data_IF_196503838388
#
_entry.id   IF_196503838388
#
_cell.length_a   1.000
_cell.length_b   1.000
_cell.length_c   1.000
_cell.angle_alpha   90.00
_cell.angle_beta   90.00
_cell.angle_gamma   90.00
#
_symmetry.space_group_name_H-M   'P 1'
#
loop_
_entity.id
_entity.type
_entity.pdbx_description
1 polymer ?
#
# COMPACT_ATOMS: atom_id res chain seq x y z
N UNK A 1 -53.48 28.25 -53.81
CA UNK A 1 -53.66 28.54 -52.63
C UNK A 1 -52.35 28.27 -51.49
N UNK A 2 -51.07 28.86 -51.33
CA UNK A 2 -50.20 28.14 -50.29
C UNK A 2 -49.99 28.73 -49.41
N UNK A 3 -50.15 28.05 -48.21
CA UNK A 3 -50.29 29.10 -47.06
C UNK A 3 -48.51 28.92 -46.06
N UNK A 4 -48.76 30.25 -45.93
CA UNK A 4 -47.39 30.86 -45.22
C UNK A 4 -47.10 30.02 -44.06
N UNK A 5 -45.67 29.41 -43.94
CA UNK A 5 -45.52 29.49 -42.08
C UNK A 5 -43.88 28.79 -42.49
N UNK A 6 -43.49 29.66 -43.26
CA UNK A 6 -42.20 29.81 -43.28
C UNK A 6 -41.23 30.69 -43.13
N UNK A 7 -41.75 31.79 -41.78
CA UNK A 7 -41.17 33.10 -41.10
C UNK A 7 -40.97 33.72 -39.62
N UNK A 8 -40.18 32.12 -39.23
CA UNK A 8 -40.24 32.19 -37.43
C UNK A 8 -39.07 31.45 -37.04
N UNK A 9 -37.86 31.29 -38.06
CA UNK A 9 -36.88 30.55 -37.54
C UNK A 9 -35.46 31.26 -37.51
N UNK A 10 -35.59 32.73 -37.19
CA UNK A 10 -34.12 33.31 -37.34
C UNK A 10 -34.48 34.43 -36.03
N UNK A 11 -34.07 33.87 -34.50
CA UNK A 11 -33.62 34.89 -33.67
C UNK A 11 -33.53 33.96 -32.96
N UNK A 12 -32.50 33.26 -32.54
CA UNK A 12 -31.54 32.66 -30.99
C UNK A 12 -30.50 32.81 -31.46
N UNK A 13 -30.22 33.66 -30.17
CA UNK A 13 -28.69 33.79 -30.04
C UNK A 13 -27.75 32.30 -29.55
N UNK A 14 -27.03 31.84 -30.42
CA UNK A 14 -25.53 31.08 -30.14
C UNK A 14 -25.44 30.93 -28.92
N UNK A 15 -25.26 29.74 -28.13
CA UNK A 15 -24.71 29.80 -26.89
C UNK A 15 -22.98 29.98 -27.07
N UNK A 16 -21.97 31.04 -26.16
CA UNK A 16 -20.87 31.46 -26.18
C UNK A 16 -20.00 29.96 -25.52
N UNK A 17 -19.57 28.92 -26.37
CA UNK A 17 -18.94 28.06 -25.91
C UNK A 17 -17.51 28.55 -25.82
N UNK A 18 -16.67 29.03 -24.51
CA UNK A 18 -15.60 28.90 -24.21
C UNK A 18 -14.18 27.48 -24.62
N UNK A 19 -14.06 27.03 -25.86
CA UNK A 19 -12.94 26.41 -26.21
C UNK A 19 -11.80 26.48 -25.10
N UNK A 20 -11.61 26.42 -23.65
CA UNK A 20 -10.14 26.28 -23.74
C UNK A 20 -10.37 24.64 -22.70
N UNK A 21 -9.31 23.38 -23.33
CA UNK A 21 -8.51 22.61 -23.37
C UNK A 21 -8.40 22.50 -21.62
N UNK A 22 -9.08 22.48 -20.82
CA UNK A 22 -7.69 22.00 -19.63
C UNK A 22 -7.13 20.51 -19.70
N UNK A 23 -5.73 20.95 -19.56
CA UNK A 23 -4.54 20.06 -19.62
C UNK A 23 -4.94 19.51 -18.19
N UNK A 24 -4.61 18.12 -18.17
CA UNK A 24 -4.79 17.28 -17.00
C UNK A 24 -3.72 17.51 -16.09
N UNK A 25 -4.03 17.97 -14.63
CA UNK A 25 -2.94 18.17 -13.96
C UNK A 25 -2.70 16.84 -13.20
N UNK A 26 -1.37 16.77 -13.68
CA UNK A 26 -0.76 15.55 -13.51
C UNK A 26 0.24 15.93 -11.85
N UNK A 27 -0.60 15.40 -10.64
CA UNK A 27 -0.03 15.30 -9.75
C UNK A 27 1.25 15.10 -9.47
N UNK A 28 2.40 15.53 -9.66
CA UNK A 28 4.22 14.94 -9.46
C UNK A 28 3.85 14.67 -8.20
N UNK A 29 4.34 13.62 -7.61
CA UNK A 29 5.23 13.43 -5.91
C UNK A 29 6.53 14.65 -5.83
N UNK A 30 6.40 15.79 -5.37
CA UNK A 30 7.11 16.24 -5.41
C UNK A 30 8.34 15.68 -4.06
N UNK A 31 9.15 15.05 -4.86
CA UNK A 31 10.24 14.63 -3.78
C UNK A 31 11.43 15.79 -4.13
N UNK A 32 11.39 16.55 -2.69
CA UNK A 32 11.86 17.27 -2.90
C UNK A 32 13.53 16.99 -2.70
N UNK A 33 14.45 17.55 -3.65
CA UNK A 33 15.77 16.85 -3.50
C UNK A 33 16.12 18.19 -3.17
N UNK A 34 17.36 18.11 -1.47
CA UNK A 34 17.90 19.05 -1.41
C UNK A 34 19.55 19.57 -2.28
N UNK A 35 19.65 20.86 -2.46
CA UNK A 35 20.81 21.37 -3.53
C UNK A 35 22.17 20.93 -2.62
N UNK A 36 22.63 19.91 -2.81
CA UNK A 36 23.98 19.68 -2.39
C UNK A 36 25.15 20.59 -3.21
N UNK A 37 25.57 21.58 -1.82
CA UNK A 37 27.19 21.81 -3.02
C UNK A 37 28.20 21.16 -3.19
N UNK A 38 28.20 20.95 -4.33
CA UNK A 38 30.14 20.37 -4.76
C UNK A 38 31.12 20.98 -4.06
N UNK A 39 31.51 19.85 -3.37
CA UNK A 39 33.00 20.02 -2.67
C UNK A 39 33.56 18.70 -3.38
N UNK A 40 35.13 19.08 -3.62
CA UNK A 40 36.00 17.85 -4.99
C UNK A 40 36.16 16.60 -3.52
N UNK A 41 36.55 15.58 -4.73
CA UNK A 41 37.24 14.68 -4.74
C UNK A 41 38.27 14.34 -3.65
N UNK A 42 38.21 13.72 -3.18
CA UNK A 42 39.73 12.58 -3.02
C UNK A 42 39.68 11.26 -2.25
N UNK A 43 39.72 10.37 -3.51
CA UNK A 43 40.19 9.02 -4.16
C UNK A 43 41.30 8.63 -3.08
N UNK A 44 40.93 7.29 -1.85
CA UNK A 44 41.64 6.60 -1.51
C UNK A 44 41.11 5.12 -1.09
N UNK A 45 41.76 4.24 -2.23
CA UNK A 45 41.37 2.50 -2.23
C UNK A 45 41.93 2.43 -0.71
N UNK A 46 40.97 1.53 -0.49
CA UNK A 46 41.80 0.57 0.73
C UNK A 46 40.89 -1.07 0.81
N UNK A 47 41.28 -1.96 0.01
CA UNK A 47 41.03 -3.50 0.07
C UNK A 47 41.32 -3.75 1.30
N UNK A 48 40.31 -4.23 2.36
CA UNK A 48 40.05 -5.23 3.71
C UNK A 48 39.26 -6.60 3.34
N UNK A 49 40.21 -7.76 3.09
CA UNK A 49 39.41 -9.27 2.73
C UNK A 49 38.88 -9.29 4.29
N UNK A 50 37.78 -10.48 4.43
CA UNK A 50 37.03 -10.57 5.03
C UNK A 50 38.17 -11.84 6.23
N UNK A 51 38.08 -11.54 7.51
CA UNK A 51 38.73 -12.36 8.82
C UNK A 51 37.12 -12.85 9.51
N UNK A 52 37.67 -14.31 8.87
CA UNK A 52 36.93 -15.33 10.00
C UNK A 52 37.21 -15.60 10.95
N UNK A 53 35.86 -15.07 12.71
CA UNK A 53 36.52 -16.12 13.62
C UNK A 53 35.37 -16.05 14.46
N UNK A 54 34.56 -16.97 14.78
CA UNK A 54 34.13 -17.64 15.99
C UNK A 54 32.80 -16.67 16.65
N UNK A 55 31.89 -17.52 16.72
CA UNK A 55 30.46 -16.81 17.45
C UNK A 55 30.79 -17.59 19.03
N UNK A 56 30.38 -16.58 20.14
CA UNK A 56 30.63 -17.12 21.55
C UNK A 56 29.13 -17.71 21.85
N UNK A 57 29.37 -19.08 22.32
CA UNK A 57 28.32 -20.08 22.64
C UNK A 57 27.54 -18.85 23.94
N UNK A 58 26.37 -18.70 23.90
CA UNK A 58 25.92 -18.58 25.13
C UNK A 58 24.95 -19.51 25.04
N UNK A 59 25.08 -20.22 27.12
CA UNK A 59 24.66 -20.94 27.70
C UNK A 59 23.45 -20.47 27.75
N UNK A 60 21.90 -21.71 27.48
CA UNK A 60 20.61 -21.60 27.90
C UNK A 60 20.90 -22.16 29.22
N UNK A 61 20.48 -21.79 30.30
CA UNK A 61 20.30 -22.52 31.45
C UNK A 61 18.98 -22.52 31.36
N UNK A 62 18.45 -23.85 31.57
CA UNK A 62 17.11 -24.58 32.26
C UNK A 62 17.18 -24.46 33.57
N UNK A 63 15.78 -24.09 33.83
CA UNK A 63 15.39 -23.97 35.09
C UNK A 63 14.75 -25.47 35.70
N UNK A 64 16.04 -25.90 36.49
CA UNK A 64 15.49 -27.24 37.34
C UNK A 64 14.20 -26.86 38.24
N UNK A 65 13.12 -27.51 37.85
CA UNK A 65 11.95 -27.59 39.58
C UNK A 65 12.46 -28.62 39.93
N UNK A 66 12.46 -28.71 41.17
CA UNK A 66 13.05 -29.38 42.38
C UNK A 66 11.25 -30.20 43.27
N UNK A 67 10.97 -31.28 42.78
CA UNK A 67 10.20 -32.04 43.44
C UNK A 67 10.71 -32.66 44.55
N UNK A 68 10.91 -32.24 46.00
CA UNK A 68 11.44 -32.66 46.88
C UNK A 68 10.34 -33.85 47.85
N UNK A 69 11.20 -35.21 47.73
CA UNK A 69 10.17 -36.59 48.80
C UNK A 69 10.78 -36.29 49.71
N UNK A 70 10.22 -36.17 50.79
CA UNK A 70 10.44 -36.82 52.15
C UNK A 70 9.63 -37.92 52.80
N UNK A 71 10.56 -38.88 52.86
CA UNK A 71 9.71 -40.45 53.22
C UNK A 71 9.87 -40.32 54.54
N UNK A 72 8.79 -41.50 54.82
CA UNK A 72 8.63 -41.56 56.32
C UNK A 72 9.72 -42.20 57.34
N UNK A 73 9.24 -41.73 58.95
CA UNK A 73 9.42 -42.86 59.75
C UNK A 73 8.86 -41.96 60.97
N UNK A 74 8.00 -42.42 62.26
CA UNK A 74 7.74 -42.51 63.67
C UNK A 74 6.14 -42.44 63.73
N UNK A 75 6.76 -43.96 64.35
CA UNK A 75 5.56 -44.66 65.26
C UNK A 75 5.54 -43.45 66.61
N UNK A 76 3.56 -43.78 66.86
CA UNK A 76 3.43 -43.20 68.53
C UNK A 76 2.40 -43.12 68.64
N UNK A 77 1.37 -43.76 69.42
CA UNK A 77 0.26 -43.76 70.05
C UNK A 77 -0.66 -43.27 70.24
N UNK A 78 -1.55 -43.93 70.33
CA UNK A 78 -3.26 -43.64 70.22
C UNK A 78 -3.65 -42.55 71.21
N UNK A 79 -5.15 -42.04 70.97
CA UNK A 79 -5.24 -41.02 72.11
C UNK A 79 -6.73 -40.81 71.28
N UNK A 80 -7.59 -41.40 72.23
CA UNK A 80 -8.93 -41.31 72.19
C UNK A 80 -9.91 -40.03 71.24
N UNK A 81 -10.68 -40.52 70.52
CA UNK A 81 -11.67 -39.36 69.60
C UNK A 81 -12.91 -39.17 70.27
N UNK A 82 -12.95 -37.88 70.83
CA UNK A 82 -14.15 -36.57 71.03
C UNK A 82 -14.52 -36.12 69.29
N UNK A 83 -15.83 -36.78 69.26
CA UNK A 83 -16.52 -36.37 68.00
C UNK A 83 -16.87 -34.86 68.10
N UNK A 84 -16.65 -34.06 67.69
CA UNK A 84 -16.97 -32.75 67.21
C UNK A 84 -17.52 -32.97 65.91
N UNK A 85 -19.19 -32.17 66.13
CA UNK A 85 -19.93 -32.30 64.80
C UNK A 85 -19.29 -31.16 63.97
N UNK A 86 -19.65 -31.40 62.53
CA UNK A 86 -19.05 -30.61 61.38
C UNK A 86 -20.05 -29.46 61.46
N UNK A 87 -19.22 -28.01 61.92
CA UNK A 87 -19.62 -27.04 61.45
C UNK A 87 -19.56 -27.12 59.57
N UNK A 88 -20.87 -26.39 59.63
CA UNK A 88 -21.10 -26.29 58.04
C UNK A 88 -20.64 -24.80 58.03
N UNK A 89 -19.83 -24.71 57.27
CA UNK A 89 -19.57 -23.41 56.40
C UNK A 89 -19.91 -23.16 55.24
N UNK A 90 -20.67 -23.24 55.00
CA UNK A 90 -20.89 -23.12 53.14
C UNK A 90 -22.25 -21.90 52.90
N UNK A 91 -22.21 -20.86 53.63
CA UNK A 91 -23.31 -19.87 52.99
C UNK A 91 -23.13 -18.57 52.12
N UNK A 92 -21.86 -18.11 52.49
CA UNK A 92 -21.66 -16.49 51.95
C UNK A 92 -20.95 -16.50 50.55
N UNK A 93 -20.37 -17.73 50.15
CA UNK A 93 -19.39 -17.86 48.78
C UNK A 93 -20.21 -17.30 47.64
N UNK A 94 -21.99 -18.40 47.63
CA UNK A 94 -22.53 -18.54 46.45
C UNK A 94 -23.09 -17.43 46.20
N UNK A 95 -23.34 -16.72 47.54
CA UNK A 95 -23.85 -15.61 47.37
C UNK A 95 -23.36 -14.17 46.51
N UNK A 96 -22.12 -14.29 47.15
CA UNK A 96 -20.80 -12.96 46.57
C UNK A 96 -20.71 -13.23 45.42
N UNK A 97 -20.77 -14.54 44.62
CA UNK A 97 -20.21 -15.37 43.62
C UNK A 97 -21.43 -14.72 42.62
N UNK A 98 -22.94 -14.88 43.02
CA UNK A 98 -23.97 -13.92 42.29
C UNK A 98 -23.92 -12.82 42.30
N UNK A 99 -23.41 -11.72 43.46
CA UNK A 99 -23.42 -10.20 42.60
C UNK A 99 -22.29 -10.14 42.28
N UNK A 100 -20.86 -10.62 42.04
CA UNK A 100 -20.12 -10.39 41.38
C UNK A 100 -20.80 -10.83 39.49
N UNK A 101 -21.15 -11.33 39.65
CA UNK A 101 -21.67 -11.80 38.47
C UNK A 101 -22.64 -11.13 37.55
N UNK A 102 -23.88 -10.32 38.44
CA UNK A 102 -24.40 -9.23 38.16
C UNK A 102 -23.99 -8.24 37.98
N UNK A 103 -23.15 -7.79 38.58
CA UNK A 103 -22.43 -6.42 38.47
C UNK A 103 -21.53 -6.46 37.35
N UNK A 104 -20.84 -8.34 37.02
CA UNK A 104 -19.94 -8.04 36.05
C UNK A 104 -20.97 -7.78 34.55
N UNK A 105 -22.51 -8.37 34.92
CA UNK A 105 -23.52 -8.14 33.92
C UNK A 105 -24.01 -6.74 33.47
N UNK A 106 -23.99 -6.06 34.39
CA UNK A 106 -24.07 -4.52 34.64
C UNK A 106 -23.05 -3.60 33.55
N UNK A 107 -22.04 -4.04 34.16
CA UNK A 107 -21.21 -3.24 33.34
C UNK A 107 -20.81 -4.16 31.66
N UNK A 108 -20.76 -5.39 31.38
CA UNK A 108 -21.20 -5.52 30.10
C UNK A 108 -22.13 -5.02 29.21
N UNK A 109 -23.44 -4.58 29.89
CA UNK A 109 -24.52 -4.25 29.20
C UNK A 109 -24.02 -2.41 29.27
N UNK A 110 -23.42 -1.94 30.23
CA UNK A 110 -23.21 -0.41 29.80
C UNK A 110 -22.28 -0.09 28.95
N UNK A 111 -21.42 -1.48 28.81
CA UNK A 111 -20.20 -0.89 27.63
C UNK A 111 -20.70 -1.27 26.04
N UNK A 112 -21.70 -2.31 26.39
CA UNK A 112 -22.72 -2.09 24.96
C UNK A 112 -23.38 -1.26 24.95
N UNK A 113 -24.11 -0.53 25.54
CA UNK A 113 -24.56 0.93 24.90
C UNK A 113 -24.03 2.05 24.72
N UNK A 114 -22.47 2.04 25.18
CA UNK A 114 -21.28 2.68 24.69
C UNK A 114 -20.88 3.04 23.61
N UNK A 115 -20.99 1.73 23.20
CA UNK A 115 -20.46 1.42 21.99
C UNK A 115 -21.62 1.10 20.82
N UNK A 116 -23.11 1.03 21.26
CA UNK A 116 -23.83 1.43 20.41
C UNK A 116 -24.39 2.98 20.06
N UNK A 117 -24.21 3.58 21.41
CA UNK A 117 -24.44 5.41 21.23
C UNK A 117 -23.68 5.73 20.28
N UNK A 118 -21.80 5.53 20.87
CA UNK A 118 -21.04 5.93 19.94
C UNK A 118 -21.10 5.91 18.03
N UNK A 119 -21.42 4.20 18.20
CA UNK A 119 -21.36 3.90 16.70
C UNK A 119 -22.68 5.03 15.97
N UNK A 120 -23.50 5.18 16.68
CA UNK A 120 -24.82 6.23 16.08
C UNK A 120 -24.11 7.40 16.13
N UNK A 121 -22.91 7.80 16.98
CA UNK A 121 -22.37 9.15 16.62
C UNK A 121 -21.79 9.36 15.20
N UNK A 122 -21.01 8.25 15.18
CA UNK A 122 -19.78 8.09 14.26
C UNK A 122 -20.14 7.85 12.63
N UNK A 123 -21.49 6.81 12.53
CA UNK A 123 -21.77 6.28 11.19
C UNK A 123 -23.47 7.47 11.00
N UNK A 124 -23.99 7.42 11.79
CA UNK A 124 -25.58 8.14 11.99
C UNK A 124 -24.89 10.03 11.82
N UNK A 125 -24.58 10.59 12.45
CA UNK A 125 -23.86 11.85 12.87
C UNK A 125 -22.90 12.12 12.32
N UNK A 126 -21.92 11.39 11.85
CA UNK A 126 -20.89 11.75 11.37
C UNK A 126 -20.06 12.65 12.25
N UNK A 127 -20.05 12.38 13.63
CA UNK A 127 -19.66 13.18 14.46
C UNK A 127 -18.02 13.49 14.74
N UNK A 128 -17.18 14.91 14.44
CA UNK A 128 -15.96 14.46 14.40
C UNK A 128 -15.58 15.33 16.05
N UNK A 129 -16.30 15.05 17.06
CA UNK A 129 -16.25 15.47 18.55
C UNK A 129 -15.07 14.90 19.40
N UNK A 130 -14.13 15.72 19.77
CA UNK A 130 -12.65 14.90 20.08
C UNK A 130 -13.09 13.67 21.17
N UNK A 131 -14.50 13.52 21.81
CA UNK A 131 -14.83 12.68 22.72
C UNK A 131 -15.03 11.56 21.86
N UNK A 132 -15.62 11.44 20.79
CA UNK A 132 -16.17 10.21 19.79
C UNK A 132 -14.96 9.76 19.18
N UNK A 133 -13.57 10.29 18.70
CA UNK A 133 -12.69 10.69 18.55
C UNK A 133 -11.46 9.21 19.60
N UNK A 134 -11.85 9.97 20.60
CA UNK A 134 -11.05 9.01 21.82
C UNK A 134 -11.65 7.62 22.30
N UNK A 135 -13.10 7.81 21.81
CA UNK A 135 -13.60 6.14 21.91
C UNK A 135 -13.05 5.11 21.03
N UNK A 136 -13.33 6.07 19.74
CA UNK A 136 -12.57 5.15 18.81
C UNK A 136 -11.26 4.85 18.44
N UNK A 137 -10.14 5.50 19.07
CA UNK A 137 -9.00 4.54 19.59
C UNK A 137 -8.76 3.63 20.19
N UNK A 138 -10.36 3.37 20.92
CA UNK A 138 -10.03 1.96 21.98
C UNK A 138 -11.15 1.16 21.22
N UNK A 139 -12.86 1.66 21.00
CA UNK A 139 -13.56 0.62 20.33
C UNK A 139 -12.89 0.87 18.98
N UNK A 140 -12.82 -0.42 18.14
CA UNK A 140 -12.33 -0.91 16.70
C UNK A 140 -13.99 -0.58 15.79
N UNK A 141 -14.21 1.05 15.75
CA UNK A 141 -15.13 1.02 14.99
C UNK A 141 -14.91 0.46 12.99
N UNK A 142 -15.88 0.06 12.28
CA UNK A 142 -15.36 -0.37 11.17
C UNK A 142 -15.56 0.23 10.56
N UNK A 143 -14.81 1.18 9.02
CA UNK A 143 -15.03 1.98 8.19
C UNK A 143 -15.31 1.18 7.39
N UNK A 144 -14.57 0.10 7.00
CA UNK A 144 -14.59 -0.85 5.72
C UNK A 144 -14.26 -2.16 5.94
N UNK A 145 -14.70 -2.89 5.31
CA UNK A 145 -14.44 -4.51 5.33
C UNK A 145 -14.17 -5.30 3.86
N UNK A 146 -12.70 -5.26 3.74
CA UNK A 146 -11.84 -5.78 2.85
C UNK A 146 -11.59 -7.56 2.81
N UNK A 147 -12.84 -7.81 1.81
CA UNK A 147 -12.46 -9.57 1.78
C UNK A 147 -12.49 -10.30 3.50
N UNK A 148 -13.88 -9.86 4.02
CA UNK A 148 -13.36 -10.25 5.83
C UNK A 148 -12.69 -9.76 6.63
N UNK A 149 -12.27 -8.84 6.30
CA UNK A 149 -11.35 -8.11 7.17
C UNK A 149 -11.67 -6.93 7.29
N UNK A 150 -11.72 -6.46 8.66
CA UNK A 150 -12.43 -5.18 9.51
C UNK A 150 -11.14 -3.81 8.69
N UNK A 151 -11.56 -2.90 8.32
CA UNK A 151 -10.50 -1.66 9.15
C UNK A 151 -11.20 -0.80 9.31
N UNK A 152 -10.32 -0.30 10.41
CA UNK A 152 -10.85 0.40 11.44
C UNK A 152 -11.56 2.17 11.53
N UNK A 153 -12.05 3.09 12.47
CA UNK A 153 -12.36 4.17 11.51
C UNK A 153 -10.82 4.75 12.31
N UNK A 154 -10.41 4.38 13.51
CA UNK A 154 -9.05 4.96 13.94
C UNK A 154 -7.86 5.00 13.07
N UNK A 155 -7.90 4.05 11.99
CA UNK A 155 -6.42 3.77 10.60
C UNK A 155 -7.30 5.05 9.55
N UNK A 156 -9.00 5.15 9.62
CA UNK A 156 -9.10 6.02 8.70
C UNK A 156 -8.73 7.65 9.55
N UNK A 157 -9.02 7.56 10.46
CA UNK A 157 -9.09 9.51 11.30
C UNK A 157 -7.34 9.67 11.29
N UNK A 158 -6.56 8.38 11.77
CA UNK A 158 -4.79 8.90 10.60
C UNK A 158 -4.64 9.28 9.61
N UNK A 159 -5.37 8.68 8.50
CA UNK A 159 -4.57 9.05 7.00
C UNK A 159 -5.55 10.23 7.04
N UNK A 160 -6.53 10.62 7.03
CA UNK A 160 -7.63 12.12 7.19
C UNK A 160 -6.42 13.12 7.96
N UNK A 161 -6.14 12.80 8.79
CA UNK A 161 -5.84 13.99 9.90
C UNK A 161 -4.29 14.38 9.52
N UNK A 162 -3.57 13.17 8.93
CA UNK A 162 -2.10 13.61 8.07
C UNK A 162 -2.48 14.15 6.92
N UNK A 163 -3.21 13.94 6.46
CA UNK A 163 -3.40 14.61 5.15
C UNK A 163 -3.78 16.32 5.26
N UNK A 164 -4.95 16.29 6.10
CA UNK A 164 -5.24 17.91 6.60
C UNK A 164 -4.07 18.54 6.99
N UNK A 165 -3.56 17.90 8.07
CA UNK A 165 -2.44 18.94 8.67
C UNK A 165 -1.06 19.17 7.45
N UNK A 166 -0.76 18.28 6.81
CA UNK A 166 0.39 18.06 5.37
C UNK A 166 -0.40 19.07 4.74
N UNK A 167 -1.47 19.61 4.11
CA UNK A 167 -2.18 20.76 3.26
C UNK A 167 -1.89 22.27 4.17
N UNK A 168 -2.40 21.88 5.24
CA UNK A 168 -2.14 23.47 5.97
C UNK A 168 -0.62 23.56 6.12
N UNK A 169 0.22 22.47 6.58
CA UNK A 169 2.02 23.24 7.30
C UNK A 169 2.36 23.52 5.88
N UNK A 170 2.10 22.51 4.68
CA UNK A 170 2.52 22.80 3.28
C UNK A 170 2.63 24.12 3.23
N UNK A 171 1.28 24.93 2.97
CA UNK A 171 0.86 25.92 2.70
C UNK A 171 1.90 27.00 3.14
N UNK A 172 1.66 26.97 4.66
CA UNK A 172 2.68 27.66 5.60
C UNK A 172 4.33 27.70 5.41
N UNK A 173 4.70 26.40 4.90
CA UNK A 173 6.31 26.21 4.96
C UNK A 173 6.54 27.00 3.37
N UNK A 174 5.39 26.85 2.37
CA UNK A 174 6.01 27.48 1.34
C UNK A 174 5.08 29.05 1.07
N UNK A 175 4.64 29.59 2.34
CA UNK A 175 4.88 30.88 2.38
C UNK A 175 2.74 31.53 1.46
N UNK A 176 2.24 30.56 1.52
CA UNK A 176 0.70 30.20 0.50
C UNK A 176 0.27 30.35 1.65
N UNK A 177 -0.86 30.93 1.16
CA UNK A 177 -2.44 31.31 2.07
C UNK A 177 -2.65 29.38 2.71
N UNK A 178 -2.98 29.56 3.63
CA UNK A 178 -3.54 28.16 4.19
C UNK A 178 -5.24 27.88 3.89
N UNK A 179 -5.68 26.68 3.53
CA UNK A 179 -6.84 26.17 3.19
C UNK A 179 -7.43 26.75 4.41
N UNK A 180 -8.82 27.29 3.73
CA UNK A 180 -10.35 27.26 4.70
C UNK A 180 -11.05 26.20 4.49
N UNK A 181 -10.90 25.27 5.25
CA UNK A 181 -11.78 24.20 5.54
C UNK A 181 -13.13 24.39 5.22
N UNK A 182 -13.70 25.61 5.60
CA UNK A 182 -15.10 25.78 5.83
C UNK A 182 -15.42 26.24 4.93
N UNK A 183 -14.97 26.92 3.73
CA UNK A 183 -15.57 27.09 2.22
C UNK A 183 -15.57 26.17 1.54
N UNK A 184 -16.48 26.15 0.33
CA UNK A 184 -17.26 25.34 -0.43
C UNK A 184 -15.82 24.36 -0.62
N UNK A 185 -15.13 25.19 -1.05
CA UNK A 185 -13.65 24.70 -2.07
C UNK A 185 -12.71 24.21 -1.12
N UNK A 186 -12.88 24.67 0.60
CA UNK A 186 -12.36 23.50 1.48
C UNK A 186 -12.84 22.40 1.65
N UNK A 187 -14.26 22.46 1.86
CA UNK A 187 -15.42 21.14 2.04
C UNK A 187 -15.07 20.00 0.71
N UNK A 188 -14.77 20.65 -0.32
CA UNK A 188 -14.52 19.59 -1.54
C UNK A 188 -12.96 19.02 -1.47
N UNK A 189 -11.89 19.85 -1.03
CA UNK A 189 -10.86 19.50 -0.47
C UNK A 189 -11.20 18.32 0.61
N UNK A 190 -11.71 18.58 1.59
CA UNK A 190 -12.17 17.25 2.87
C UNK A 190 -12.58 15.92 2.36
N UNK A 191 -13.81 16.39 1.33
CA UNK A 191 -14.21 15.39 1.04
C UNK A 191 -13.30 14.58 0.07
N UNK A 192 -11.90 15.00 -0.94
CA UNK A 192 -11.31 14.19 -1.50
C UNK A 192 -9.77 14.08 -0.71
N UNK A 193 -10.02 14.14 0.55
CA UNK A 193 -8.93 13.79 1.37
C UNK A 193 -9.67 12.40 1.59
N UNK A 194 -10.79 12.37 2.47
CA UNK A 194 -11.65 11.08 2.88
C UNK A 194 -11.60 9.97 1.85
N UNK A 195 -12.01 10.80 0.84
CA UNK A 195 -12.17 9.62 0.04
C UNK A 195 -10.81 8.30 -0.78
N UNK A 196 -9.88 9.54 -0.45
CA UNK A 196 -8.31 9.51 -0.77
C UNK A 196 -8.26 8.23 0.45
N UNK A 197 -8.39 8.60 1.90
CA UNK A 197 -8.03 7.68 2.75
C UNK A 197 -8.55 6.34 2.78
N UNK A 198 -10.04 6.24 2.45
CA UNK A 198 -10.47 4.90 2.16
C UNK A 198 -10.11 4.32 1.22
N UNK A 199 -10.09 4.81 -0.30
CA UNK A 199 -9.13 3.90 -1.25
C UNK A 199 -7.70 3.46 -0.36
N UNK A 200 -6.71 4.54 0.08
CA UNK A 200 -5.74 3.90 0.90
C UNK A 200 -5.67 2.84 1.69
N UNK A 201 -6.74 2.74 2.85
CA UNK A 201 -6.95 1.98 3.31
C UNK A 201 -7.22 0.25 2.69
N UNK A 202 -8.17 0.65 1.82
CA UNK A 202 -8.62 -0.46 1.06
C UNK A 202 -7.09 -1.22 0.28
N UNK A 203 -6.36 -0.38 -0.21
CA UNK A 203 -5.00 -0.63 -1.31
C UNK A 203 -3.88 -1.60 0.19
N UNK A 204 -3.87 -1.01 1.42
CA UNK A 204 -3.25 -1.39 2.77
C UNK A 204 -3.62 -2.59 3.02
N UNK A 205 -5.15 -3.08 3.17
CA UNK A 205 -5.56 -4.08 3.74
C UNK A 205 -5.50 -5.22 2.34
N UNK A 206 -5.66 -4.49 1.50
CA UNK A 206 -5.35 -5.90 0.13
C UNK A 206 -3.55 -6.37 0.09
N UNK A 207 -2.67 -4.73 0.71
CA UNK A 207 -1.50 -5.40 0.77
C UNK A 207 -1.16 -6.62 1.82
N UNK A 208 -1.55 -6.28 2.52
CA UNK A 208 -1.70 -7.00 4.20
C UNK A 208 -1.72 -8.03 3.82
N UNK A 209 -3.10 -9.14 3.09
CA UNK A 209 -3.63 -10.20 2.70
C UNK A 209 -2.76 -10.62 1.92
N UNK A 210 -2.10 -10.18 0.85
CA UNK A 210 -1.88 -10.91 -0.50
C UNK A 210 0.01 -11.00 0.25
N UNK A 211 0.14 -10.41 1.40
CA UNK A 211 1.31 -10.50 1.99
C UNK A 211 1.51 -11.98 2.21
N UNK A 212 0.48 -11.64 3.51
CA UNK A 212 0.02 -13.03 4.35
C UNK A 212 -0.09 -14.28 3.49
N UNK A 213 -0.53 -14.26 2.68
CA UNK A 213 -0.74 -15.44 1.52
C UNK A 213 0.38 -15.77 0.62
N UNK A 214 1.60 -14.94 0.24
CA UNK A 214 2.52 -14.99 0.14
C UNK A 214 3.73 -15.09 1.17
N UNK A 215 3.30 -15.47 2.70
CA UNK A 215 4.15 -15.67 3.75
C UNK A 215 5.45 -14.57 3.77
N UNK A 216 5.04 -12.95 3.25
CA UNK A 216 6.15 -12.06 3.54
C UNK A 216 5.73 -11.10 4.54
N UNK A 217 6.75 -11.19 5.42
CA UNK A 217 6.59 -10.30 6.59
C UNK A 217 7.96 -9.52 6.89
N UNK A 218 7.50 -8.50 7.60
CA UNK A 218 8.66 -7.57 7.45
C UNK A 218 9.34 -7.61 8.90
N UNK A 219 10.41 -7.36 9.85
CA UNK A 219 10.93 -7.47 10.47
C UNK A 219 11.31 -6.56 11.65
N UNK A 220 11.09 -6.48 12.65
CA UNK A 220 11.46 -5.33 13.48
C UNK A 220 12.53 -4.95 13.34
N UNK A 221 13.68 -5.70 13.26
CA UNK A 221 14.84 -5.30 12.64
C UNK A 221 15.12 -4.58 11.36
N UNK A 222 14.56 -4.62 10.40
CA UNK A 222 14.22 -3.94 8.89
C UNK A 222 13.59 -2.71 8.89
N UNK A 223 12.31 -2.35 10.10
CA UNK A 223 12.18 -1.28 9.89
C UNK A 223 12.56 -0.28 11.06
N UNK A 224 13.60 -0.65 12.19
CA UNK A 224 14.47 -0.04 13.41
C UNK A 224 16.29 0.20 12.06
N UNK A 225 16.38 -0.30 10.94
CA UNK A 225 17.36 -0.51 9.96
C UNK A 225 16.98 0.88 8.99
N UNK A 226 15.91 0.89 8.45
CA UNK A 226 15.25 1.95 7.56
C UNK A 226 15.20 2.95 8.01
N UNK A 227 14.22 3.04 9.73
CA UNK A 227 14.23 4.28 10.67
C UNK A 227 15.69 5.13 11.02
N UNK A 228 16.55 4.01 10.96
CA UNK A 228 17.84 4.80 11.46
C UNK A 228 18.72 5.26 10.40
N UNK A 229 18.13 4.86 8.71
CA UNK A 229 18.88 5.60 7.71
C UNK A 229 17.98 6.83 7.32
N UNK A 230 16.54 7.18 7.65
CA UNK A 230 16.24 8.18 7.61
C UNK A 230 16.81 9.01 9.29
N UNK A 231 16.95 9.21 9.81
CA UNK A 231 17.31 9.67 11.03
C UNK A 231 19.43 10.18 10.61
N UNK A 232 19.57 9.51 9.88
CA UNK A 232 20.90 9.94 8.94
C UNK A 232 20.74 10.73 8.07
N UNK A 233 19.80 10.71 7.19
CA UNK A 233 19.18 11.59 6.27
C UNK A 233 18.55 12.86 6.37
N UNK A 234 18.25 12.70 7.60
CA UNK A 234 17.17 13.96 7.82
C UNK A 234 17.57 14.87 9.39
N UNK A 235 18.90 14.55 9.66
CA UNK A 235 19.78 15.64 10.40
C UNK A 235 19.36 14.32 11.85
N UNK A 236 18.85 13.52 12.05
CA UNK A 236 19.25 12.77 13.80
C UNK A 236 17.67 12.30 14.24
N UNK A 237 17.26 12.27 14.85
CA UNK A 237 16.02 11.68 14.98
C UNK A 237 15.34 12.70 15.52
N UNK A 238 15.78 13.45 16.88
CA UNK A 238 15.24 14.84 16.93
C UNK A 238 13.89 15.69 15.75
N UNK A 239 15.48 15.83 14.90
CA UNK A 239 15.04 16.81 13.83
C UNK A 239 14.28 16.19 13.04
N UNK A 240 13.92 15.13 12.60
CA UNK A 240 13.00 14.11 12.08
C UNK A 240 12.05 14.17 12.47
N UNK A 241 11.76 13.40 13.72
CA UNK A 241 10.32 13.70 14.74
C UNK A 241 9.66 14.88 15.13
N UNK A 242 10.40 15.80 14.78
CA UNK A 242 10.02 17.55 15.34
C UNK A 242 8.95 17.42 13.62
N UNK A 243 10.00 17.15 12.85
CA UNK A 243 9.49 17.95 11.37
C UNK A 243 8.10 16.93 11.06
N UNK A 244 8.30 15.62 11.25
CA UNK A 244 6.96 14.38 10.92
C UNK A 244 5.49 15.21 12.06
N UNK A 245 6.40 15.61 13.12
CA UNK A 245 5.12 15.88 14.05
C UNK A 245 4.80 17.47 13.86
N UNK A 246 5.37 18.10 12.93
CA UNK A 246 4.99 19.44 12.74
C UNK A 246 4.13 19.41 11.62
N UNK A 247 4.41 18.52 10.32
CA UNK A 247 3.79 18.62 9.11
C UNK A 247 2.40 17.77 9.34
N UNK A 248 2.58 16.37 9.80
CA UNK A 248 1.47 15.20 10.18
C UNK A 248 0.70 15.16 11.52
N UNK A 249 1.41 15.85 12.49
CA UNK A 249 1.02 15.00 13.30
C UNK A 249 1.92 14.02 14.29
N UNK A 250 2.96 13.62 13.42
CA UNK A 250 2.91 12.11 13.98
C UNK A 250 4.22 11.75 14.88
N UNK A 251 4.32 10.84 15.59
CA UNK A 251 5.21 10.53 16.70
C UNK A 251 5.77 9.36 16.02
N UNK A 252 6.54 8.57 16.95
CA UNK A 252 8.03 7.76 16.52
C UNK A 252 6.86 6.17 16.08
N UNK A 253 5.70 6.32 16.87
CA UNK A 253 5.08 5.14 17.03
C UNK A 253 4.41 4.97 15.36
N UNK A 254 3.99 5.75 14.58
CA UNK A 254 2.94 6.68 13.44
C UNK A 254 4.22 6.34 12.45
N UNK A 255 5.68 6.84 12.84
CA UNK A 255 6.99 6.51 11.70
C UNK A 255 6.91 5.36 11.82
N UNK A 256 6.68 4.26 12.68
CA UNK A 256 7.27 2.55 12.46
C UNK A 256 5.94 2.17 12.03
N UNK A 257 5.00 2.71 12.56
CA UNK A 257 3.81 1.75 11.18
C UNK A 257 3.45 2.57 9.71
N UNK A 258 3.69 3.34 9.58
CA UNK A 258 4.36 3.65 8.14
C UNK A 258 5.10 2.66 7.79
N UNK A 259 6.53 2.94 8.08
CA UNK A 259 7.37 2.42 7.90
C UNK A 259 7.44 0.45 7.64
N UNK A 260 6.87 0.37 8.35
CA UNK A 260 6.51 -1.03 8.58
C UNK A 260 5.42 -1.46 6.79
N UNK A 261 4.45 -0.63 6.81
CA UNK A 261 3.89 -0.56 5.84
C UNK A 261 4.40 -0.70 4.45
N UNK A 262 5.41 0.63 4.64
CA UNK A 262 6.23 0.89 3.27
C UNK A 262 7.02 -0.26 3.24
N UNK A 263 7.79 -1.18 4.15
CA UNK A 263 8.61 -2.09 3.61
C UNK A 263 7.61 -3.41 3.24
N UNK A 264 6.18 -3.48 3.65
CA UNK A 264 5.77 -4.63 3.28
C UNK A 264 5.15 -4.68 1.85
N UNK A 265 5.19 -3.69 1.62
CA UNK A 265 4.25 -3.33 0.25
C UNK A 265 5.69 -3.24 -0.93
N UNK A 266 7.16 -2.70 -0.43
CA UNK A 266 8.33 -3.32 -1.08
C UNK A 266 8.33 -4.82 -1.19
N UNK A 267 8.71 -5.41 -0.21
CA UNK A 267 9.06 -6.99 0.01
C UNK A 267 8.10 -8.39 -0.92
N UNK A 268 6.81 -7.37 -0.49
CA UNK A 268 5.33 -8.09 -1.65
C UNK A 268 5.92 -7.71 -3.27
N UNK A 269 5.79 -6.49 -3.02
CA UNK A 269 6.41 -6.25 -5.00
C UNK A 269 7.61 -7.26 -4.91
N UNK A 270 8.72 -7.11 -4.63
CA UNK A 270 9.99 -7.47 -5.08
C UNK A 270 9.76 -9.33 -5.43
N UNK A 271 8.87 -9.34 -4.02
CA UNK A 271 8.09 -11.38 -4.23
C UNK A 271 6.97 -11.55 -5.97
N UNK A 272 6.03 -10.98 -5.57
CA UNK A 272 5.12 -10.92 -7.01
C UNK A 272 5.90 -10.90 -8.23
N UNK A 273 7.15 -9.56 -8.31
CA UNK A 273 7.99 -9.31 -9.45
C UNK A 273 9.05 -10.65 -10.04
N UNK A 274 9.53 -11.56 -8.73
CA UNK A 274 9.99 -11.99 -9.19
C UNK A 274 9.55 -13.57 -8.84
N UNK A 275 8.03 -14.20 -9.02
CA UNK A 275 7.03 -15.42 -9.29
C UNK A 275 7.51 -15.67 -10.34
N UNK A 276 8.16 -16.96 -10.65
CA UNK A 276 8.32 -17.78 -11.43
C UNK A 276 6.55 -17.96 -12.55
N UNK A 277 5.83 -17.85 -11.47
CA UNK A 277 4.65 -18.70 -12.26
C UNK A 277 4.24 -17.42 -12.94
N UNK A 278 4.30 -15.84 -12.67
CA UNK A 278 3.72 -15.12 -13.41
C UNK A 278 4.75 -14.50 -14.44
N UNK A 279 5.97 -14.95 -14.42
CA UNK A 279 7.27 -14.37 -15.48
C UNK A 279 6.45 -15.80 -16.55
N UNK A 280 6.05 -16.54 -16.18
CA UNK A 280 6.26 -17.96 -17.35
C UNK A 280 4.31 -17.56 -17.65
N UNK A 281 3.78 -17.14 -17.59
CA UNK A 281 2.81 -16.24 -17.73
C UNK A 281 2.77 -15.37 -19.26
N UNK A 282 3.50 -14.48 -18.84
CA UNK A 282 4.14 -13.78 -19.51
C UNK A 282 4.88 -13.84 -20.18
N UNK A 283 5.42 -15.03 -20.56
CA UNK A 283 6.21 -15.35 -21.70
C UNK A 283 5.35 -16.64 -22.69
N UNK A 284 4.36 -16.93 -21.85
CA UNK A 284 3.43 -17.73 -22.64
C UNK A 284 2.52 -16.95 -23.50
N UNK A 285 1.97 -15.90 -23.05
CA UNK A 285 1.68 -14.70 -23.57
C UNK A 285 2.33 -13.94 -24.43
N UNK A 286 3.28 -13.50 -24.26
CA UNK A 286 4.02 -13.52 -25.84
C UNK A 286 4.42 -14.24 -26.61
N UNK A 287 4.54 -15.91 -26.68
CA UNK A 287 4.72 -16.38 -27.09
C UNK A 287 3.25 -17.03 -28.21
N UNK A 288 2.69 -16.88 -27.58
CA UNK A 288 1.26 -16.88 -27.79
C UNK A 288 0.66 -15.53 -28.79
N UNK A 289 1.12 -14.56 -28.85
CA UNK A 289 1.33 -13.45 -30.03
C UNK A 289 1.90 -13.52 -31.16
N UNK A 290 3.00 -14.46 -30.96
CA UNK A 290 4.43 -14.33 -31.96
C UNK A 290 3.84 -15.43 -32.54
N UNK A 291 2.87 -16.27 -31.97
CA UNK A 291 1.88 -17.73 -33.28
C UNK A 291 1.37 -16.70 -33.91
N UNK A 292 0.46 -16.17 -33.37
CA UNK A 292 -0.83 -15.10 -33.98
C UNK A 292 0.13 -14.37 -35.44
N UNK A 293 1.42 -13.78 -34.41
CA UNK A 293 2.00 -12.91 -36.23
C UNK A 293 2.70 -14.14 -37.43
N UNK A 294 3.02 -15.18 -37.15
CA UNK A 294 3.29 -16.23 -38.09
C UNK A 294 2.22 -16.58 -38.54
N UNK A 295 1.11 -16.69 -38.10
CA UNK A 295 -0.29 -17.18 -38.77
C UNK A 295 -0.50 -16.22 -39.68
N UNK A 296 -0.15 -14.75 -39.93
CA UNK A 296 -0.87 -13.91 -40.42
C UNK A 296 -1.77 -12.96 -39.78
N UNK A 297 -1.59 -12.52 -39.18
CA UNK A 297 -2.17 -11.45 -37.85
C UNK A 297 -1.34 -10.39 -38.20
N UNK A 298 -1.90 -9.59 -38.16
CA UNK A 298 -1.49 -7.78 -38.28
C UNK A 298 -0.62 -7.73 -37.20
N UNK A 299 0.71 -7.19 -37.05
CA UNK A 299 1.72 -7.01 -35.97
C UNK A 299 0.66 -5.63 -35.52
N UNK A 300 0.52 -4.65 -36.30
CA UNK A 300 0.35 -3.11 -35.66
C UNK A 300 -1.74 -3.33 -34.43
N UNK A 301 -2.31 -3.98 -35.40
CA UNK A 301 -3.35 -4.93 -34.66
C UNK A 301 -3.20 -5.66 -33.56
N UNK A 302 -2.27 -6.19 -33.61
CA UNK A 302 -1.60 -7.29 -31.94
C UNK A 302 -1.28 -6.12 -31.13
N UNK A 303 -0.10 -5.41 -31.35
CA UNK A 303 0.62 -4.30 -30.51
C UNK A 303 -0.34 -3.69 -29.95
N UNK A 304 -1.65 -3.40 -30.69
CA UNK A 304 -2.64 -2.48 -29.98
C UNK A 304 -3.11 -3.23 -29.13
N UNK A 305 -3.95 -4.49 -29.21
CA UNK A 305 -4.64 -5.75 -28.11
C UNK A 305 -3.61 -5.69 -27.03
N UNK A 306 -2.75 -6.18 -27.32
CA UNK A 306 -1.21 -6.90 -26.42
C UNK A 306 -0.30 -5.96 -25.79
N UNK A 307 0.32 -4.87 -26.57
CA UNK A 307 1.26 -4.47 -25.90
C UNK A 307 0.64 -3.48 -25.21
N UNK A 308 2.01 -3.76 -24.31
CA UNK A 308 1.51 -2.57 -22.99
C UNK A 308 2.57 -1.54 -22.92
N UNK A 309 3.35 -1.32 -24.16
CA UNK A 309 4.21 -0.01 -24.28
C UNK A 309 3.67 0.66 -24.10
N UNK A 310 4.11 2.11 -23.92
CA UNK A 310 3.48 3.90 -24.55
C UNK A 310 3.02 3.92 -25.76
N UNK A 311 3.60 2.98 -26.60
CA UNK A 311 3.37 3.26 -28.11
C UNK A 311 2.25 2.33 -28.53
N UNK A 312 1.95 1.05 -27.57
CA UNK A 312 1.07 0.28 -28.01
C UNK A 312 -0.28 0.75 -29.44
N UNK A 313 -0.91 1.81 -28.61
CA UNK A 313 -2.29 2.56 -29.68
C UNK A 313 -1.86 2.94 -30.51
N UNK A 314 -0.26 3.52 -31.00
CA UNK A 314 -0.07 3.29 -32.07
C UNK A 314 0.72 2.45 -32.96
N UNK A 315 0.28 0.93 -32.89
CA UNK A 315 0.33 -0.23 -33.07
C UNK A 315 2.04 -0.81 -32.70
N UNK A 316 2.48 0.13 -31.97
CA UNK A 316 4.03 -0.37 -31.24
C UNK A 316 5.13 0.39 -32.29
N UNK A 317 4.60 1.70 -32.59
CA UNK A 317 5.70 2.10 -33.67
C UNK A 317 6.77 3.03 -32.80
N UNK A 318 8.01 2.27 -32.93
CA UNK A 318 8.90 3.17 -32.42
C UNK A 318 9.78 4.35 -33.57
N UNK A 319 9.52 4.33 -34.83
CA UNK A 319 9.99 4.90 -35.42
C UNK A 319 11.05 4.49 -35.99
N UNK A 320 12.13 5.93 -36.79
CA UNK A 320 13.27 5.50 -36.68
C UNK A 320 14.12 5.99 -35.96
N UNK A 321 14.88 5.03 -34.91
CA UNK A 321 16.25 5.29 -34.30
C UNK A 321 17.40 4.61 -34.38
N UNK A 322 18.51 4.77 -33.42
CA UNK A 322 19.72 4.64 -34.03
C UNK A 322 19.87 3.86 -32.76
N UNK A 323 21.55 3.11 -32.79
CA UNK A 323 22.17 2.50 -32.08
C UNK A 323 22.13 2.90 -30.21
N UNK A 324 21.75 2.46 -29.40
CA UNK A 324 21.65 2.54 -27.96
C UNK A 324 20.11 3.73 -27.86
N UNK A 325 19.49 3.48 -28.66
CA UNK A 325 18.25 4.32 -27.92
C UNK A 325 17.15 3.10 -27.70
N UNK A 326 17.82 1.74 -27.93
CA UNK A 326 16.93 0.71 -27.28
C UNK A 326 17.29 -0.50 -26.16
N UNK A 327 16.82 -1.02 -25.23
CA UNK A 327 17.43 -2.12 -24.57
C UNK A 327 18.35 -3.05 -25.38
N UNK A 328 19.42 -3.28 -24.90
CA UNK A 328 20.19 -4.04 -25.81
C UNK A 328 19.88 -5.62 -26.14
N UNK A 329 19.00 -5.89 -25.71
CA UNK A 329 18.96 -7.39 -26.26
C UNK A 329 17.63 -6.92 -27.24
N UNK A 330 16.76 -5.57 -27.37
CA UNK A 330 16.12 -5.39 -28.55
C UNK A 330 16.60 -4.77 -29.69
N UNK A 331 17.54 -4.18 -29.09
CA UNK A 331 18.45 -3.48 -30.45
C UNK A 331 19.20 -4.68 -31.11
N UNK A 332 20.13 -5.12 -30.65
CA UNK A 332 20.96 -6.46 -31.18
C UNK A 332 19.88 -7.44 -32.20
N UNK A 333 18.54 -7.49 -31.28
CA UNK A 333 17.59 -8.16 -32.30
C UNK A 333 17.25 -7.52 -33.66
N UNK A 334 16.81 -5.96 -33.55
CA UNK A 334 16.57 -5.09 -34.40
C UNK A 334 17.65 -5.27 -35.31
N UNK A 335 19.11 -4.93 -35.17
CA UNK A 335 20.26 -5.09 -36.27
C UNK A 335 20.18 -6.37 -36.78
N UNK A 336 20.00 -7.62 -36.44
CA UNK A 336 19.96 -8.73 -36.90
C UNK A 336 18.87 -8.97 -38.09
N UNK A 337 17.42 -8.15 -38.27
CA UNK A 337 16.63 -8.89 -38.52
C UNK A 337 16.50 -8.19 -39.98
N UNK A 338 16.03 -8.56 -41.22
CA UNK A 338 15.50 -7.82 -42.45
C UNK A 338 14.63 -7.02 -41.89
N UNK A 339 14.09 -5.71 -43.21
CA UNK A 339 12.78 -5.14 -43.57
C UNK A 339 12.14 -6.72 -43.88
N UNK A 340 10.56 -6.52 -43.15
CA UNK A 340 9.40 -7.32 -43.67
C UNK A 340 9.69 -8.03 -42.22
N UNK A 341 11.12 -8.80 -41.49
CA UNK A 341 11.33 -9.73 -40.71
C UNK A 341 10.76 -9.59 -39.44
N UNK A 342 9.80 -10.37 -38.52
CA UNK A 342 9.61 -10.75 -36.71
C UNK A 342 10.42 -11.24 -36.07
N UNK A 343 10.95 -10.64 -34.93
CA UNK A 343 12.65 -11.58 -34.42
C UNK A 343 11.24 -12.71 -33.46
N UNK A 344 11.82 -13.84 -32.70
CA UNK A 344 11.23 -14.43 -31.89
C UNK A 344 11.21 -14.09 -30.46
N UNK A 345 10.51 -14.44 -29.46
CA UNK A 345 10.27 -13.50 -28.03
C UNK A 345 11.74 -13.18 -27.88
N UNK A 346 11.80 -11.98 -27.19
CA UNK A 346 12.97 -11.30 -26.28
C UNK A 346 12.69 -11.10 -25.07
N UNK A 347 13.55 -11.37 -24.16
CA UNK A 347 13.92 -11.04 -22.84
C UNK A 347 14.58 -9.73 -22.46
N UNK A 348 14.08 -8.96 -22.30
CA UNK A 348 14.62 -7.86 -21.68
C UNK A 348 14.45 -7.56 -20.47
N UNK A 349 14.82 -6.14 -19.67
CA UNK A 349 14.38 -5.47 -18.41
C UNK A 349 12.96 -5.25 -18.01
N UNK A 350 11.96 -4.98 -18.92
CA UNK A 350 10.73 -4.65 -18.90
C UNK A 350 9.81 -5.65 -19.25
N UNK A 351 10.29 -6.91 -19.39
CA UNK A 351 8.96 -7.75 -19.58
C UNK A 351 9.47 -9.33 -21.27
N UNK A 352 8.50 -9.61 -21.80
CA UNK A 352 9.09 -10.09 -23.41
C UNK A 352 8.38 -9.60 -24.29
N UNK A 353 9.46 -8.66 -25.26
CA UNK A 353 9.38 -8.36 -26.16
C UNK A 353 9.46 -8.90 -27.41
N UNK A 354 8.42 -8.87 -28.60
CA UNK A 354 8.18 -9.43 -30.07
C UNK A 354 8.98 -7.91 -30.95
N UNK A 355 9.78 -7.31 -31.52
CA UNK A 355 10.03 -6.65 -33.06
C UNK A 355 10.07 -6.79 -33.99
N UNK A 356 9.65 -6.20 -35.02
CA UNK A 356 9.21 -6.47 -36.44
C UNK A 356 9.89 -5.15 -37.32
N UNK A 357 11.20 -5.63 -37.97
CA UNK A 357 12.01 -4.19 -38.74
C UNK A 357 10.72 -4.14 -39.96
N UNK A 358 10.85 -2.54 -40.14
CA UNK A 358 9.99 -2.29 -41.26
C UNK A 358 10.68 -1.36 -42.78
N UNK A 359 12.25 -0.82 -41.94
CA UNK A 359 12.91 -0.45 -42.84
C UNK A 359 14.48 -0.37 -42.22
N UNK A 360 14.99 0.01 -42.92
CA UNK A 360 16.71 0.36 -42.36
C UNK A 360 17.21 1.13 -43.23
N UNK A 361 17.57 2.25 -43.53
CA UNK A 361 18.67 2.89 -43.62
C UNK A 361 20.56 2.89 -43.99
N UNK A 362 20.76 3.78 -45.06
CA UNK A 362 22.02 3.54 -45.22
C UNK A 362 22.80 4.23 -44.25
N UNK A 363 22.58 5.16 -43.27
CA UNK A 363 22.52 5.49 -42.31
C UNK A 363 23.07 5.40 -40.75
N UNK A 364 22.18 3.81 -40.93
CA UNK A 364 22.27 3.14 -39.87
C UNK A 364 21.01 2.81 -39.38
N UNK A 365 19.89 3.96 -39.36
CA UNK A 365 19.05 4.49 -38.25
C UNK A 365 18.02 2.81 -39.12
N UNK A 366 16.92 2.54 -38.20
CA UNK A 366 16.22 1.51 -38.10
C UNK A 366 14.70 1.40 -37.91
N UNK A 367 13.80 1.68 -38.65
CA UNK A 367 11.97 2.00 -38.67
C UNK A 367 12.08 0.71 -37.82
N UNK A 368 11.03 0.42 -36.75
CA UNK A 368 10.15 -0.62 -36.46
C UNK A 368 8.94 -0.59 -35.47
N UNK A 369 8.33 -1.73 -35.20
CA UNK A 369 7.22 -1.91 -34.24
C UNK A 369 7.88 -2.84 -33.66
N UNK A 370 7.44 -2.81 -31.89
CA UNK A 370 7.42 -3.88 -31.17
C UNK A 370 5.89 -3.99 -30.37
N UNK A 371 6.20 -4.97 -29.75
CA UNK A 371 4.80 -5.16 -28.64
C UNK A 371 5.65 -6.08 -27.60
N UNK A 372 4.88 -5.03 -26.32
CA UNK A 372 5.95 -5.72 -24.93
C UNK A 372 4.73 -6.04 -24.10
N UNK A 373 5.10 -7.19 -23.90
CA UNK A 373 4.15 -8.09 -22.68
C UNK A 373 5.03 -8.01 -21.17
N UNK A 374 4.97 -6.90 -20.58
CA UNK A 374 5.79 -6.80 -19.14
C UNK A 374 5.31 -8.18 -18.04
N UNK A 375 7.00 -8.43 -17.94
CA UNK A 375 6.65 -9.41 -16.35
C UNK A 375 5.68 -8.29 -15.61
N UNK A 376 5.29 -8.85 -14.98
CA UNK A 376 4.08 -8.18 -13.80
C UNK A 376 4.87 -6.80 -13.55
N UNK A 377 3.84 -6.08 -13.89
CA UNK A 377 3.95 -4.66 -13.35
C UNK A 377 3.22 -4.84 -11.87
N UNK A 378 3.91 -4.45 -10.87
CA UNK A 378 3.28 -4.46 -9.01
C UNK A 378 1.49 -4.07 -9.28
N UNK A 379 2.09 -2.62 -10.01
CA UNK A 379 0.62 -1.62 -9.87
C UNK A 379 -0.37 -2.05 -10.13
N UNK A 380 -0.26 -2.70 -11.77
CA UNK A 380 -1.67 -3.38 -12.73
C UNK A 380 -1.87 -4.38 -11.93
N UNK A 381 -0.54 -5.35 -11.57
CA UNK A 381 -0.98 -6.28 -10.46
C UNK A 381 -2.30 -6.27 -8.99
N UNK A 382 -2.05 -4.80 -8.36
CA UNK A 382 -2.16 -4.88 -6.92
C UNK A 382 -3.76 -4.52 -7.73
N UNK A 383 -3.64 -3.66 -8.48
CA UNK A 383 -5.08 -2.43 -9.10
C UNK A 383 -6.24 -3.97 -9.21
N UNK A 384 -5.74 -4.95 -9.75
CA UNK A 384 -6.17 -5.90 -10.08
C UNK A 384 -6.91 -6.97 -8.98
N UNK A 385 -6.17 -6.50 -8.10
CA UNK A 385 -6.61 -7.78 -6.91
C UNK A 385 -7.44 -6.67 -5.91
N UNK A 386 -7.39 -5.53 -6.21
CA UNK A 386 -8.37 -4.21 -5.47
C UNK A 386 -9.83 -4.37 -6.07
N UNK A 387 -9.28 -4.68 -7.74
CA UNK A 387 -10.88 -4.82 -7.86
C UNK A 387 -11.59 -6.26 -8.04
N UNK A 388 -10.82 -7.11 -7.55
CA UNK A 388 -11.18 -8.11 -6.56
C UNK A 388 -11.90 -8.14 -5.81
N UNK A 389 -11.15 -8.04 -4.78
CA UNK A 389 -11.51 -7.64 -3.46
C UNK A 389 -13.10 -7.05 -3.23
N UNK A 390 -13.95 -8.17 -2.19
CA UNK A 390 -15.17 -7.68 -1.73
C UNK A 390 -15.16 -6.58 -0.91
N UNK A 391 -15.50 -5.67 -1.32
CA UNK A 391 -15.35 -4.10 -0.14
C UNK A 391 -16.94 -3.82 0.13
N UNK A 392 -16.95 -3.69 1.17
CA UNK A 392 -18.15 -3.43 2.28
C UNK A 392 -17.98 -2.40 2.98
N UNK A 393 -18.38 -0.87 2.49
CA UNK A 393 -18.26 0.36 3.33
C UNK A 393 -19.64 0.72 4.37
N UNK A 394 -19.10 0.85 5.27
CA UNK A 394 -20.00 1.17 6.58
C UNK A 394 -19.83 2.37 6.86
N UNK A 395 -18.64 3.95 6.56
CA UNK A 395 -18.84 4.58 6.39
C UNK A 395 -18.85 6.20 5.21
N UNK A 396 -19.98 6.40 5.02
CA UNK A 396 -20.37 7.49 3.71
C UNK A 396 -19.38 8.72 3.97
N UNK A 397 -18.18 8.80 3.14
CA UNK A 397 -17.41 10.32 3.28
C UNK A 397 -17.83 11.27 3.01
#
# INVERSE_FOLDING_TARGET
MPTNDDEQAKNQPKPNVPSKKAKPVTVKSAAVKPKVKKTDSLATTSTVKPNTNEAPKVAVRKASGSTGDVSANGSGSVGEAKHSEPVAVGGGDRRLKGAVIKVAAIIVAVIIVVVIVFGVLIYGYKSENPVVKAVAEVVPYPVEQVNGQFVSYNDYLFEVNANERAYQNNAKLNNQPTVDFTTAAGQKLVTQIKQHAMQTLVSDAVIAQLASQKKVTVSDKDVNNLINQLYQRYGGKATLLKTLNQIYGWNLNDLTGVVRQQLLAQDLQNEVTSDPALEAAAKAKAENVLTQIKNGSDFSTLAKTYSQASDASNGGNLGYFTKGQLPDALQTAAEALQPGQVSDVIKDTYGYEIIKVLDKKSDGSIEAQHILIETVDFNTYLQQQIKKAKVSTYLNV
#
